data_IF_604597946789
#
_entry.id   IF_604597946789
#
_cell.length_a   1.000
_cell.length_b   1.000
_cell.length_c   1.000
_cell.angle_alpha   90.00
_cell.angle_beta   90.00
_cell.angle_gamma   90.00
#
_symmetry.space_group_name_H-M   'P 1'
#
loop_
_entity.id
_entity.type
_entity.pdbx_description
1 polymer ?
#
# COMPACT_ATOMS: atom_id res chain seq x y z
N UNK A 1 -84.46 4.69 17.92
CA UNK A 1 -84.59 3.92 16.81
C UNK A 1 -83.11 4.21 15.98
N UNK A 2 -81.76 3.17 16.30
CA UNK A 2 -81.29 2.53 14.98
C UNK A 2 -79.87 3.67 14.69
N UNK A 3 -79.40 3.61 15.80
CA UNK A 3 -77.62 2.92 15.71
C UNK A 3 -77.48 2.47 14.52
N UNK A 4 -76.40 3.36 13.71
CA UNK A 4 -75.61 2.10 13.36
C UNK A 4 -73.95 2.90 13.32
N UNK A 5 -73.11 2.26 14.02
CA UNK A 5 -71.84 2.68 14.53
C UNK A 5 -70.97 1.99 13.28
N UNK A 6 -70.53 2.72 12.61
CA UNK A 6 -69.28 2.50 11.76
C UNK A 6 -68.19 2.78 12.09
N UNK A 7 -67.49 1.02 12.09
CA UNK A 7 -66.50 0.80 12.72
C UNK A 7 -65.30 1.25 11.43
N UNK A 8 -64.63 2.32 11.97
CA UNK A 8 -63.72 2.82 10.61
C UNK A 8 -62.52 2.04 11.32
N UNK A 9 -62.45 1.33 10.82
CA UNK A 9 -60.82 0.29 11.05
C UNK A 9 -59.74 0.90 10.01
N UNK A 10 -58.46 1.69 10.97
CA UNK A 10 -57.50 2.52 10.05
C UNK A 10 -56.65 1.59 10.07
N UNK A 11 -56.70 0.60 8.96
CA UNK A 11 -55.48 -0.01 8.94
C UNK A 11 -54.16 0.58 8.73
N UNK A 12 -53.32 1.27 9.87
CA UNK A 12 -52.04 1.64 9.11
C UNK A 12 -51.01 0.51 8.51
N UNK A 13 -50.80 0.24 7.31
CA UNK A 13 -49.76 -0.30 6.90
C UNK A 13 -48.35 0.50 7.21
N UNK A 14 -47.74 -0.14 8.13
CA UNK A 14 -46.86 0.28 8.65
C UNK A 14 -45.51 -0.28 7.35
N UNK A 15 -45.17 1.04 6.37
CA UNK A 15 -44.40 0.59 5.65
C UNK A 15 -42.98 0.70 6.43
N UNK A 16 -42.34 -0.34 6.62
CA UNK A 16 -40.70 -1.14 7.21
C UNK A 16 -40.18 -0.35 6.09
N UNK A 17 -40.11 0.68 6.01
CA UNK A 17 -38.49 0.94 4.85
C UNK A 17 -37.45 0.62 5.47
N UNK A 18 -37.02 -0.92 5.48
CA UNK A 18 -35.75 -1.19 5.82
C UNK A 18 -34.76 -0.81 4.69
N UNK A 19 -34.49 0.91 4.83
CA UNK A 19 -33.43 1.48 4.30
C UNK A 19 -32.15 0.42 4.67
N UNK A 20 -32.22 -0.54 3.56
CA UNK A 20 -31.05 -1.26 3.20
C UNK A 20 -29.82 0.28 2.93
N UNK A 21 -29.33 0.72 3.76
CA UNK A 21 -27.90 1.59 3.68
C UNK A 21 -26.61 0.56 3.21
N UNK A 22 -26.83 0.48 1.83
CA UNK A 22 -25.98 -0.31 0.89
C UNK A 22 -24.87 1.14 1.12
N UNK A 23 -24.08 0.70 2.11
CA UNK A 23 -22.78 1.57 1.87
C UNK A 23 -22.33 1.15 0.58
N UNK A 24 -22.19 1.93 -0.18
CA UNK A 24 -21.53 1.79 -1.33
C UNK A 24 -20.11 2.25 -1.17
N UNK A 25 -19.52 1.15 -0.84
CA UNK A 25 -18.38 1.32 -0.61
C UNK A 25 -17.29 1.79 -1.96
N UNK A 26 -17.50 3.13 -2.35
CA UNK A 26 -16.55 3.28 -3.58
C UNK A 26 -15.33 3.00 -3.32
N UNK A 27 -15.01 2.30 -4.70
CA UNK A 27 -14.04 1.70 -4.42
C UNK A 27 -12.67 3.00 -4.82
N UNK A 28 -11.71 3.23 -3.72
CA UNK A 28 -10.69 4.18 -3.74
C UNK A 28 -10.06 4.77 -4.51
N UNK A 29 -10.07 5.36 -4.99
CA UNK A 29 -9.20 5.92 -6.07
C UNK A 29 -7.58 5.43 -6.05
N UNK A 30 -6.91 5.38 -6.95
CA UNK A 30 -5.47 5.46 -7.00
C UNK A 30 -5.15 6.48 -5.94
N UNK A 31 -5.43 7.50 -6.46
CA UNK A 31 -4.73 8.83 -5.29
C UNK A 31 -5.05 8.93 -3.41
N UNK A 32 -6.17 8.16 -3.48
CA UNK A 32 -6.70 8.18 -2.26
C UNK A 32 -5.79 6.88 -1.51
N UNK A 33 -5.57 6.10 -2.30
CA UNK A 33 -4.83 5.21 -1.95
C UNK A 33 -3.63 5.38 -1.41
N UNK A 34 -2.97 6.41 -2.50
CA UNK A 34 -1.26 7.17 -2.12
C UNK A 34 -1.18 7.15 -0.77
N UNK A 35 -2.29 8.85 -0.62
CA UNK A 35 -2.76 9.57 0.34
C UNK A 35 -2.86 8.85 1.38
N UNK A 36 -2.96 7.62 1.91
CA UNK A 36 -4.05 6.87 2.68
C UNK A 36 -2.18 6.07 3.01
N UNK A 37 -1.57 5.36 2.25
CA UNK A 37 -0.28 4.93 2.58
C UNK A 37 1.25 5.62 3.37
N UNK A 38 0.45 7.32 2.61
CA UNK A 38 1.44 8.31 3.11
C UNK A 38 1.36 8.53 4.94
N UNK A 39 -0.09 8.46 4.74
CA UNK A 39 -0.82 8.80 6.25
C UNK A 39 0.13 7.88 6.92
N UNK A 40 -0.12 6.78 6.74
CA UNK A 40 0.31 5.68 7.71
C UNK A 40 2.02 5.24 7.69
N UNK A 41 2.75 5.84 6.62
CA UNK A 41 4.07 5.91 6.63
C UNK A 41 4.41 7.14 8.00
N UNK A 42 3.74 7.88 7.75
CA UNK A 42 3.79 9.15 8.48
C UNK A 42 3.68 8.99 10.08
N UNK A 43 2.63 8.20 10.28
CA UNK A 43 2.09 7.71 11.81
C UNK A 43 2.91 6.66 12.05
N UNK A 44 3.94 6.12 11.60
CA UNK A 44 4.96 5.00 11.59
C UNK A 44 3.94 3.67 11.50
N UNK A 45 2.99 3.39 11.20
CA UNK A 45 1.98 2.24 10.71
C UNK A 45 2.64 1.57 9.28
N UNK A 46 3.69 1.27 9.91
CA UNK A 46 4.54 0.96 7.89
C UNK A 46 4.00 -0.58 7.47
N UNK A 47 3.31 -1.41 8.50
CA UNK A 47 2.32 -2.58 7.87
C UNK A 47 1.43 -1.62 7.35
N UNK A 48 0.67 -1.07 7.43
CA UNK A 48 -0.63 -0.81 7.08
C UNK A 48 -0.50 0.16 6.01
N UNK A 49 0.83 1.07 5.35
CA UNK A 49 1.86 1.46 4.43
C UNK A 49 1.59 0.35 3.23
N UNK A 50 2.47 -0.20 3.54
CA UNK A 50 2.89 -1.69 2.73
C UNK A 50 1.72 -2.22 1.98
N UNK A 51 0.60 -2.62 3.13
CA UNK A 51 -0.85 -3.41 2.58
C UNK A 51 -1.44 -2.38 1.74
N UNK A 52 -1.47 -1.13 2.01
CA UNK A 52 -1.94 0.11 1.04
C UNK A 52 -1.59 0.40 -0.60
N UNK A 53 -0.41 0.41 -0.26
CA UNK A 53 0.45 0.12 -1.84
C UNK A 53 0.01 -1.05 -1.93
N UNK A 54 0.01 -2.37 -1.83
CA UNK A 54 -0.16 -3.51 -2.33
C UNK A 54 -1.46 -3.09 -2.80
N UNK A 55 -2.60 -2.89 -2.55
CA UNK A 55 -3.54 -2.64 -2.88
C UNK A 55 -3.82 -1.62 -4.38
N UNK A 56 -3.22 -1.13 -4.62
CA UNK A 56 -2.53 -0.34 -5.44
C UNK A 56 -2.47 -1.07 -6.67
N UNK A 57 -0.95 -1.95 -6.26
CA UNK A 57 -1.04 -3.01 -7.15
C UNK A 57 -1.85 -3.84 -7.74
N UNK A 58 -2.73 -3.98 -6.88
CA UNK A 58 -3.81 -4.95 -7.15
C UNK A 58 -5.26 -4.72 -7.78
N UNK A 59 -5.42 -2.97 -7.41
CA UNK A 59 -6.99 -2.53 -7.87
C UNK A 59 -6.33 -1.73 -9.43
N UNK A 60 -5.10 -1.30 -9.40
CA UNK A 60 -4.57 -0.41 -10.30
C UNK A 60 -3.33 -1.09 -11.19
N UNK A 61 -3.46 -2.54 -11.89
CA UNK A 61 -2.54 -2.47 -12.58
C UNK A 61 -1.67 -2.35 -13.64
N UNK A 62 -2.57 -1.79 -14.39
CA UNK A 62 -2.37 -1.03 -15.68
C UNK A 62 -2.13 0.72 -15.20
N UNK A 63 -1.83 1.09 -14.25
CA UNK A 63 -1.67 2.54 -14.17
C UNK A 63 0.04 2.58 -14.24
N UNK A 64 -0.30 3.62 -15.15
CA UNK A 64 1.15 4.12 -15.55
C UNK A 64 1.97 4.77 -14.40
N UNK A 65 1.39 4.58 -12.96
CA UNK A 65 2.32 4.87 -12.15
C UNK A 65 2.34 3.52 -10.95
N UNK A 66 1.85 2.64 -11.26
CA UNK A 66 2.04 1.37 -10.58
C UNK A 66 3.15 1.28 -10.05
N UNK A 67 4.10 1.12 -11.21
CA UNK A 67 5.87 1.02 -10.16
C UNK A 67 6.28 1.61 -8.78
N UNK A 68 5.38 3.02 -9.18
CA UNK A 68 6.04 4.00 -7.89
C UNK A 68 5.46 3.78 -6.31
N UNK A 69 4.47 2.29 -6.69
CA UNK A 69 3.99 1.81 -5.31
C UNK A 69 4.68 0.71 -5.07
N UNK A 70 5.20 -0.17 -5.99
CA UNK A 70 6.17 -1.23 -5.86
C UNK A 70 7.36 -0.92 -4.99
N UNK A 71 8.09 0.28 -6.09
CA UNK A 71 9.33 1.38 -5.14
C UNK A 71 9.26 2.00 -3.61
N UNK A 72 7.63 2.31 -3.43
CA UNK A 72 7.57 2.86 -2.08
C UNK A 72 7.33 1.23 -1.28
N UNK A 73 6.94 0.35 -1.50
CA UNK A 73 7.04 -0.90 -0.89
C UNK A 73 8.55 -1.27 -0.57
N UNK A 74 9.62 -1.25 -1.13
CA UNK A 74 10.87 -1.70 -1.11
C UNK A 74 11.47 -0.50 -0.17
N UNK A 75 11.05 0.61 -0.07
CA UNK A 75 11.27 1.92 0.61
C UNK A 75 10.93 2.04 2.04
N UNK A 76 10.08 1.63 1.99
CA UNK A 76 9.15 1.34 4.01
C UNK A 76 10.25 -0.14 4.11
N UNK A 77 10.56 -0.96 3.50
CA UNK A 77 11.12 -1.73 3.94
C UNK A 77 12.62 -1.57 3.92
N UNK A 78 13.25 -1.19 3.25
CA UNK A 78 15.18 -0.82 3.47
C UNK A 78 14.73 0.26 4.47
N UNK A 79 14.35 1.61 4.43
CA UNK A 79 14.75 2.34 5.47
C UNK A 79 14.01 3.02 6.91
N UNK A 80 12.42 2.20 7.02
CA UNK A 80 12.06 2.20 7.82
C UNK A 80 11.29 0.85 9.16
N UNK A 81 11.62 -0.05 8.06
CA UNK A 81 11.31 -1.33 9.05
C UNK A 81 13.02 -2.54 8.94
N UNK A 82 14.08 -1.99 8.05
CA UNK A 82 15.39 -2.20 8.29
C UNK A 82 15.40 -4.01 7.53
N UNK A 83 14.09 -4.09 6.89
CA UNK A 83 13.94 -5.43 6.48
C UNK A 83 14.10 -5.62 5.06
N UNK A 84 15.67 -5.74 4.82
CA UNK A 84 16.78 -6.01 3.54
C UNK A 84 16.32 -6.90 2.85
N UNK A 85 16.12 -7.61 3.40
CA UNK A 85 15.56 -9.45 2.15
C UNK A 85 14.26 -8.86 1.68
N UNK A 86 13.49 -8.38 2.31
CA UNK A 86 11.78 -7.97 1.58
C UNK A 86 12.22 -6.13 0.76
N UNK A 87 12.85 -5.61 1.23
CA UNK A 87 13.49 -4.56 0.64
C UNK A 87 14.15 -5.11 -1.12
N UNK A 88 14.93 -5.91 -1.21
CA UNK A 88 15.93 -6.77 -1.98
C UNK A 88 14.57 -6.94 -2.91
N UNK A 89 13.75 -7.67 -2.64
CA UNK A 89 12.53 -8.49 -3.68
C UNK A 89 11.99 -7.72 -4.15
N UNK A 90 11.61 -6.64 -3.56
CA UNK A 90 10.75 -5.30 -4.11
C UNK A 90 11.09 -4.77 -5.16
N UNK A 91 12.75 -4.03 -4.62
CA UNK A 91 13.36 -3.58 -5.57
C UNK A 91 13.70 -4.14 -7.14
N UNK A 92 13.95 -5.64 -6.83
CA UNK A 92 14.48 -6.32 -8.21
C UNK A 92 12.97 -6.49 -8.76
N UNK A 93 11.62 -6.30 -8.71
CA UNK A 93 10.30 -6.54 -9.01
C UNK A 93 10.35 -4.99 -9.94
N UNK A 94 10.64 -3.78 -9.07
CA UNK A 94 10.71 -2.64 -9.96
C UNK A 94 11.36 -2.98 -11.24
N UNK A 95 12.63 -3.09 -11.30
CA UNK A 95 13.91 -3.75 -12.62
C UNK A 95 13.06 -4.81 -13.02
N UNK A 96 12.69 -5.87 -12.90
CA UNK A 96 12.51 -6.48 -13.58
C UNK A 96 10.70 -6.57 -14.67
N UNK A 97 9.69 -5.81 -13.58
CA UNK A 97 8.74 -5.93 -14.12
C UNK A 97 8.23 -4.32 -15.05
N UNK A 98 9.10 -3.13 -14.80
CA UNK A 98 9.20 -2.09 -14.76
C UNK A 98 10.42 -1.45 -15.46
N UNK A 99 11.09 -1.74 -15.96
CA UNK A 99 12.70 -1.90 -16.59
C UNK A 99 12.53 -0.23 -17.06
N UNK A 100 11.58 0.35 -17.56
CA UNK A 100 11.59 1.61 -18.31
C UNK A 100 11.12 2.70 -17.63
N UNK A 101 10.80 2.35 -16.28
CA UNK A 101 10.13 3.69 -15.32
C UNK A 101 11.32 4.39 -15.13
N UNK A 102 11.09 5.55 -14.52
CA UNK A 102 11.81 6.74 -13.68
C UNK A 102 12.35 6.09 -12.52
N UNK A 103 11.84 5.51 -12.08
CA UNK A 103 12.53 4.80 -10.52
C UNK A 103 13.56 3.13 -10.78
N UNK A 104 13.84 3.08 -11.78
CA UNK A 104 14.19 1.64 -12.07
C UNK A 104 15.89 1.73 -12.05
N UNK A 105 16.75 2.86 -12.06
CA UNK A 105 17.50 3.23 -12.11
C UNK A 105 18.36 3.18 -10.39
N UNK A 106 17.06 4.27 -9.49
CA UNK A 106 17.17 4.13 -7.88
C UNK A 106 17.17 2.75 -7.60
N UNK A 107 16.00 1.86 -7.63
CA UNK A 107 16.06 0.97 -7.76
C UNK A 107 17.37 -0.55 -7.45
N UNK A 108 17.92 -0.03 -8.73
CA UNK A 108 19.34 -0.61 -8.96
C UNK A 108 20.54 -0.30 -7.97
N UNK A 109 20.37 1.44 -7.74
CA UNK A 109 21.34 1.98 -6.75
C UNK A 109 21.11 1.15 -4.90
N UNK A 110 19.85 1.62 -4.93
CA UNK A 110 19.45 0.92 -3.67
C UNK A 110 19.87 -0.60 -3.26
N UNK A 111 19.82 -1.52 -4.26
CA UNK A 111 19.71 -2.70 -4.33
C UNK A 111 21.81 -3.05 -4.02
N UNK A 112 22.30 -2.59 -4.92
CA UNK A 112 24.06 -2.08 -4.68
C UNK A 112 24.67 -1.57 -3.10
N UNK A 113 23.82 -0.85 -3.06
CA UNK A 113 24.32 -0.47 -1.79
C UNK A 113 23.76 -1.53 -0.77
N UNK A 114 22.76 -2.20 -0.53
CA UNK A 114 22.61 -3.23 0.16
C UNK A 114 23.41 -4.05 0.34
N UNK A 115 24.27 -4.62 -1.16
CA UNK A 115 24.75 -5.36 -0.94
C UNK A 115 25.86 -4.95 -0.89
N UNK A 116 26.69 -4.00 -0.61
CA UNK A 116 28.04 -3.02 -0.03
C UNK A 116 27.95 -3.79 1.40
N UNK A 117 26.82 -3.17 1.96
CA UNK A 117 26.70 -3.00 3.46
C UNK A 117 26.39 -4.90 4.10
N UNK A 118 26.31 -5.80 3.56
CA UNK A 118 25.73 -7.00 3.58
C UNK A 118 27.51 -7.87 3.38
N UNK A 119 28.47 -7.39 2.81
CA UNK A 119 29.53 -8.24 3.10
C UNK A 119 30.60 -7.60 4.19
N UNK A 120 31.08 -8.56 4.46
CA UNK A 120 32.12 -8.36 6.01
C UNK A 120 33.05 -7.07 4.94
N UNK A 121 33.37 -6.42 5.90
CA UNK A 121 34.51 -5.51 6.08
C UNK A 121 35.87 -6.22 6.08
N UNK A 122 36.20 -6.09 5.27
CA UNK A 122 37.82 -7.48 5.24
C UNK A 122 38.75 -6.15 5.60
N UNK A 123 39.10 -6.41 6.98
CA UNK A 123 39.99 -5.22 7.44
C UNK A 123 41.26 -5.37 6.37
N UNK A 124 41.08 -4.08 6.15
CA UNK A 124 42.75 -3.33 4.62
C UNK A 124 44.33 -4.01 5.45
N UNK A 125 44.70 -5.34 4.68
CA UNK A 125 46.02 -6.06 5.32
C UNK A 125 47.23 -5.00 4.99
N UNK A 126 47.00 -4.09 4.17
CA UNK A 126 47.99 -3.08 3.20
C UNK A 126 48.90 -2.23 4.45
N UNK A 127 49.20 -2.56 5.49
CA UNK A 127 50.16 -1.83 6.25
C UNK A 127 50.74 -2.57 6.90
N UNK A 128 51.69 -3.19 6.53
CA UNK A 128 52.86 -3.84 6.99
C UNK A 128 54.18 -4.29 5.73
N UNK A 129 54.64 -3.54 5.46
CA UNK A 129 55.94 -4.19 4.24
C UNK A 129 56.88 -2.48 4.18
N UNK A 130 57.34 -2.47 5.67
CA UNK A 130 58.95 -1.34 5.29
C UNK A 130 59.60 -1.56 6.61
N UNK A 131 60.56 -2.23 6.68
CA UNK A 131 61.50 -2.22 7.30
C UNK A 131 63.05 -2.98 6.32
#
# INVERSE_FOLDING_TARGET
MKNITSILSVLIVGSLIFGCSSGSHSKKTEEELYTEAQNYSEKGDFKSAIKTYEEILKAYPDSPRVYKAQFLIAFVYSENLKDYENARVNYRKVIEQYPDCDLADDAKYMLQTMEKESLPTIPDTSSSSSD
#
